data_IF_350156917130
#
_entry.id   IF_350156917130
#
_cell.length_a   1.000
_cell.length_b   1.000
_cell.length_c   1.000
_cell.angle_alpha   90.00
_cell.angle_beta   90.00
_cell.angle_gamma   90.00
#
_symmetry.space_group_name_H-M   'P 1'
#
loop_
_entity.id
_entity.type
_entity.pdbx_description
1 polymer ?
#
# COMPACT_ATOMS: atom_id res chain seq x y z
N UNK A 1 38.79 35.10 -34.22
CA UNK A 1 38.28 33.84 -34.21
C UNK A 1 37.01 34.14 -33.25
N UNK A 2 36.09 34.47 -33.39
CA UNK A 2 34.53 34.00 -32.75
C UNK A 2 34.37 33.13 -32.13
N UNK A 3 34.53 32.03 -30.55
CA UNK A 3 34.00 31.07 -30.34
C UNK A 3 32.99 31.58 -29.13
N UNK A 4 31.58 31.32 -29.84
CA UNK A 4 30.20 30.62 -29.43
C UNK A 4 30.53 29.93 -28.20
N UNK A 5 30.48 30.36 -26.47
CA UNK A 5 30.02 29.14 -25.90
C UNK A 5 28.65 29.25 -25.55
N UNK A 6 28.02 27.84 -26.24
CA UNK A 6 26.84 27.21 -25.98
C UNK A 6 26.50 27.07 -24.26
N UNK A 7 25.88 28.12 -23.73
CA UNK A 7 25.79 27.57 -22.58
C UNK A 7 24.55 26.66 -22.59
N UNK A 8 24.47 25.54 -22.27
CA UNK A 8 23.49 24.31 -22.24
C UNK A 8 23.09 24.79 -20.60
N UNK A 9 21.53 24.80 -20.62
CA UNK A 9 20.79 25.39 -19.57
C UNK A 9 20.32 23.95 -19.54
N UNK A 10 20.50 23.07 -18.48
CA UNK A 10 20.24 21.75 -17.97
C UNK A 10 18.88 21.87 -17.22
N UNK A 11 17.50 22.11 -17.74
CA UNK A 11 16.21 23.13 -16.78
C UNK A 11 16.34 21.24 -16.36
N UNK A 12 16.59 21.33 -14.85
CA UNK A 12 15.89 20.26 -14.20
C UNK A 12 14.61 19.91 -13.98
N UNK A 13 14.09 19.31 -14.96
CA UNK A 13 12.77 18.76 -15.24
C UNK A 13 12.45 17.98 -13.71
N UNK A 14 11.67 18.75 -12.59
CA UNK A 14 10.99 18.21 -11.97
C UNK A 14 10.41 17.43 -12.44
N UNK A 15 10.36 15.76 -12.11
CA UNK A 15 9.96 14.74 -13.42
C UNK A 15 8.39 14.42 -12.88
N UNK A 16 6.93 15.43 -13.29
CA UNK A 16 5.99 15.23 -12.79
C UNK A 16 5.93 13.45 -13.59
N UNK A 17 5.42 12.71 -12.59
CA UNK A 17 4.97 11.27 -13.19
C UNK A 17 4.51 11.23 -14.13
N UNK A 18 4.46 10.44 -15.28
CA UNK A 18 3.82 10.45 -16.75
C UNK A 18 2.64 10.00 -16.05
N UNK A 19 0.99 10.56 -16.77
CA UNK A 19 -0.07 10.12 -16.48
C UNK A 19 0.46 8.45 -16.48
N UNK A 20 -0.83 7.56 -15.90
CA UNK A 20 -1.54 5.93 -16.17
C UNK A 20 -0.98 5.75 -17.67
N UNK A 21 -0.66 4.85 -17.99
CA UNK A 21 -1.30 3.92 -19.16
C UNK A 21 -2.44 3.98 -19.76
N UNK A 22 -3.22 3.17 -18.59
CA UNK A 22 -4.83 3.40 -18.94
C UNK A 22 -5.70 3.32 -17.79
N UNK A 23 -6.69 3.70 -17.31
CA UNK A 23 -7.77 4.15 -16.38
C UNK A 23 -8.52 2.75 -15.96
N UNK A 24 -8.47 2.26 -14.61
CA UNK A 24 -9.51 1.03 -14.34
C UNK A 24 -10.91 0.94 -15.04
N UNK A 25 -12.00 0.39 -15.79
CA UNK A 25 -12.84 0.72 -16.00
C UNK A 25 -13.82 0.95 -15.20
N UNK A 26 -14.10 0.15 -13.98
CA UNK A 26 -14.79 0.46 -13.07
C UNK A 26 -15.08 1.53 -12.37
N UNK A 27 -16.45 2.01 -11.98
CA UNK A 27 -16.46 3.00 -11.06
C UNK A 27 -16.79 2.61 -9.71
N UNK A 28 -16.46 2.86 -8.61
CA UNK A 28 -17.25 2.77 -7.27
C UNK A 28 -17.79 4.25 -6.82
N UNK A 29 -18.66 4.26 -6.53
CA UNK A 29 -19.36 5.52 -5.87
C UNK A 29 -19.08 5.61 -4.61
N UNK A 30 -18.09 6.62 -4.09
CA UNK A 30 -17.43 6.52 -2.29
C UNK A 30 -18.41 8.06 -1.75
N UNK A 31 -18.49 8.19 -1.02
CA UNK A 31 -19.42 9.49 -0.15
C UNK A 31 -18.43 10.91 -0.94
N UNK A 32 -17.19 10.77 -1.21
CA UNK A 32 -16.93 11.90 -1.58
C UNK A 32 -16.42 12.27 -3.17
N UNK A 33 -16.88 11.27 -3.92
CA UNK A 33 -16.28 11.00 -5.33
C UNK A 33 -16.38 9.50 -5.65
N UNK A 34 -15.99 9.48 -6.97
CA UNK A 34 -15.90 8.43 -7.75
C UNK A 34 -14.76 8.03 -7.83
N UNK A 35 -14.31 6.45 -7.01
CA UNK A 35 -12.69 5.98 -7.61
C UNK A 35 -13.25 4.84 -8.64
N UNK A 36 -11.91 5.44 -9.38
CA UNK A 36 -11.48 4.36 -10.53
C UNK A 36 -11.42 2.80 -9.89
N UNK A 37 -11.54 1.37 -10.25
CA UNK A 37 -11.62 0.53 -9.74
C UNK A 37 -11.19 -0.86 -10.34
N UNK A 38 -10.63 -1.53 -10.71
CA UNK A 38 -10.30 -2.56 -11.31
C UNK A 38 -11.36 -3.59 -10.78
N UNK A 39 -11.88 -5.01 -11.19
CA UNK A 39 -13.17 -5.40 -10.80
C UNK A 39 -12.94 -6.86 -11.38
N UNK A 40 -12.75 -7.90 -11.06
CA UNK A 40 -12.36 -8.88 -11.60
C UNK A 40 -13.73 -9.52 -12.29
N UNK A 41 -13.50 -10.84 -12.61
CA UNK A 41 -14.34 -12.35 -12.59
C UNK A 41 -15.13 -12.47 -11.55
N UNK A 42 -16.74 -11.87 -10.91
CA UNK A 42 -17.48 -12.44 -9.57
C UNK A 42 -17.37 -14.38 -9.56
N UNK A 43 -17.13 -15.03 -8.66
CA UNK A 43 -17.72 -16.22 -8.87
C UNK A 43 -19.07 -16.21 -8.35
N UNK A 44 -19.57 -17.57 -8.44
CA UNK A 44 -21.06 -17.90 -8.06
C UNK A 44 -21.09 -17.57 -6.57
N UNK A 45 -20.04 -17.90 -5.79
CA UNK A 45 -19.87 -17.69 -4.46
C UNK A 45 -18.68 -16.86 -4.00
N UNK A 46 -18.63 -15.69 -3.32
CA UNK A 46 -17.69 -15.01 -2.84
C UNK A 46 -17.44 -15.18 -1.68
N UNK A 47 -16.48 -15.35 -1.17
CA UNK A 47 -16.18 -16.13 0.16
C UNK A 47 -14.87 -15.51 0.84
N UNK A 48 -14.07 -14.88 -0.13
CA UNK A 48 -12.77 -14.21 -0.31
C UNK A 48 -12.87 -13.03 -0.95
N UNK A 49 -12.51 -11.80 -0.17
CA UNK A 49 -12.27 -10.50 -0.84
C UNK A 49 -10.71 -9.86 -1.04
N UNK A 50 -10.23 -10.32 -2.63
CA UNK A 50 -8.48 -9.35 -2.29
C UNK A 50 -8.51 -8.35 -2.93
N UNK A 51 -8.35 -7.46 -2.15
CA UNK A 51 -8.17 -6.16 -1.99
C UNK A 51 -6.91 -5.70 -2.68
N UNK A 52 -6.29 -5.24 -4.03
CA UNK A 52 -5.34 -5.11 -4.48
C UNK A 52 -4.73 -3.90 -5.06
N UNK A 53 -3.35 -3.16 -4.03
CA UNK A 53 -2.99 -2.26 -4.06
C UNK A 53 -1.81 -2.03 -4.99
N UNK A 54 -1.71 -1.28 -6.34
CA UNK A 54 -0.58 -1.17 -6.95
C UNK A 54 0.51 -0.60 -6.28
N UNK A 55 1.38 -0.50 -7.25
CA UNK A 55 2.71 0.28 -6.74
C UNK A 55 2.68 1.74 -7.19
N UNK A 56 3.47 2.68 -7.33
CA UNK A 56 3.81 3.82 -7.73
C UNK A 56 3.31 4.38 -8.57
N UNK A 57 3.42 3.16 -10.14
CA UNK A 57 3.06 3.74 -11.49
C UNK A 57 1.52 3.65 -11.54
N UNK A 58 0.34 2.91 -10.71
CA UNK A 58 -0.95 3.26 -10.46
C UNK A 58 -1.26 2.53 -11.69
N UNK A 59 -0.53 1.06 -11.84
CA UNK A 59 -1.11 0.28 -12.94
C UNK A 59 -2.25 -0.95 -12.09
N UNK A 60 -3.49 -0.32 -11.37
CA UNK A 60 -4.60 -1.19 -11.24
C UNK A 60 -4.45 -2.38 -11.73
N UNK A 61 -5.05 -2.59 -12.88
CA UNK A 61 -5.28 -3.55 -13.71
C UNK A 61 -4.32 -4.55 -13.48
N UNK A 62 -2.91 -3.92 -14.11
CA UNK A 62 -1.64 -5.21 -13.90
C UNK A 62 -2.32 -5.81 -12.69
N UNK A 63 -2.20 -5.56 -11.85
CA UNK A 63 -2.07 -6.00 -10.04
C UNK A 63 -3.39 -6.76 -10.01
N UNK A 64 -4.50 -6.66 -10.59
CA UNK A 64 -5.55 -7.33 -10.54
C UNK A 64 -5.32 -8.32 -11.37
N UNK A 65 -4.95 -8.86 -13.03
CA UNK A 65 -4.58 -9.63 -13.34
C UNK A 65 -3.77 -10.36 -12.50
N UNK A 66 -2.80 -10.06 -11.93
CA UNK A 66 -1.60 -10.56 -11.56
C UNK A 66 -2.24 -11.64 -10.38
N UNK A 67 -3.07 -10.94 -9.54
CA UNK A 67 -3.82 -11.41 -8.43
C UNK A 67 -4.80 -12.42 -8.75
N UNK A 68 -5.41 -12.36 -9.96
CA UNK A 68 -6.45 -13.16 -10.56
C UNK A 68 -5.29 -14.45 -10.71
N UNK A 69 -4.16 -14.40 -11.15
CA UNK A 69 -3.51 -15.69 -11.93
C UNK A 69 -3.03 -16.07 -10.36
N UNK A 70 -2.86 -15.29 -9.57
CA UNK A 70 -2.49 -16.03 -7.90
C UNK A 70 -3.56 -16.79 -8.03
N UNK A 71 -5.06 -16.36 -7.91
CA UNK A 71 -5.67 -16.90 -7.59
C UNK A 71 -5.63 -18.48 -8.05
N UNK A 72 -5.82 -18.54 -9.46
CA UNK A 72 -5.65 -19.37 -10.52
C UNK A 72 -4.80 -20.28 -9.99
N UNK A 73 -3.59 -20.29 -10.30
CA UNK A 73 -2.50 -21.05 -9.97
C UNK A 73 -2.71 -21.99 -8.15
N UNK A 74 -3.44 -20.93 -7.15
CA UNK A 74 -3.66 -21.69 -5.78
C UNK A 74 -4.87 -22.17 -5.78
N UNK A 75 -5.77 -22.21 -6.82
CA UNK A 75 -6.66 -23.17 -7.23
C UNK A 75 -8.02 -22.49 -6.46
N UNK A 76 -8.05 -21.25 -6.39
CA UNK A 76 -9.08 -20.24 -5.35
C UNK A 76 -10.13 -19.31 -6.11
N UNK A 77 -9.76 -19.30 -7.71
CA UNK A 77 -10.54 -19.04 -8.30
C UNK A 77 -12.91 -18.98 -8.34
N UNK A 78 -13.07 -20.28 -7.86
CA UNK A 78 -14.26 -20.21 -7.80
C UNK A 78 -14.87 -19.41 -6.18
N UNK A 79 -13.85 -18.97 -5.20
CA UNK A 79 -14.45 -18.34 -4.46
C UNK A 79 -13.57 -17.12 -3.77
N UNK A 80 -12.98 -16.67 -5.12
CA UNK A 80 -12.44 -14.98 -4.34
C UNK A 80 -12.83 -14.17 -5.58
N UNK A 81 -13.04 -13.33 -4.87
CA UNK A 81 -13.65 -11.67 -5.61
C UNK A 81 -12.14 -10.61 -5.52
N UNK A 82 -11.53 -10.21 -7.00
CA UNK A 82 -10.02 -9.83 -6.48
C UNK A 82 -10.91 -8.38 -7.13
N UNK A 83 -10.54 -7.39 -6.48
CA UNK A 83 -10.26 -5.84 -6.73
C UNK A 83 -8.94 -5.09 -6.95
N UNK A 84 -9.24 -4.35 -7.35
CA UNK A 84 -8.13 -3.04 -7.23
C UNK A 84 -8.10 -1.68 -7.72
N UNK A 85 -8.48 -1.13 -6.65
CA UNK A 85 -8.64 0.21 -6.70
C UNK A 85 -7.72 1.23 -7.13
N UNK A 86 -8.17 2.36 -7.79
CA UNK A 86 -6.92 3.03 -8.36
C UNK A 86 -6.66 4.44 -8.30
N UNK A 87 -5.48 4.67 -7.09
CA UNK A 87 -5.21 5.53 -6.43
C UNK A 87 -5.09 6.56 -7.87
N UNK A 88 -5.37 7.74 -8.30
CA UNK A 88 -5.22 8.62 -9.48
C UNK A 88 -4.58 9.52 -9.22
N UNK A 89 -3.65 10.22 -9.65
CA UNK A 89 -3.07 11.75 -8.99
C UNK A 89 -3.62 12.74 -10.39
N UNK A 90 -3.21 13.85 -10.65
CA UNK A 90 -3.75 15.12 -11.11
C UNK A 90 -3.02 14.93 -12.74
N UNK A 91 -2.07 14.89 -12.41
CA UNK A 91 -1.70 13.80 -13.62
C UNK A 91 -2.46 13.02 -15.03
N UNK A 92 -3.60 12.13 -14.27
CA UNK A 92 -3.96 11.04 -14.77
C UNK A 92 -5.61 11.67 -15.35
N UNK A 93 -6.16 12.37 -14.38
CA UNK A 93 -6.93 13.17 -14.27
C UNK A 93 -7.00 14.54 -15.78
N UNK A 94 -5.56 15.17 -15.81
CA UNK A 94 -5.64 15.62 -16.80
C UNK A 94 -5.90 14.81 -17.99
N UNK A 95 -4.47 13.80 -18.02
CA UNK A 95 -4.39 12.92 -19.54
C UNK A 95 -5.90 12.75 -19.65
N UNK A 96 -6.67 11.98 -19.25
CA UNK A 96 -8.16 11.52 -20.08
C UNK A 96 -8.99 11.93 -19.92
N UNK A 97 -8.62 13.48 -19.03
CA UNK A 97 -9.84 14.12 -19.28
C UNK A 97 -10.79 14.61 -18.30
N UNK A 98 -10.50 13.32 -17.28
CA UNK A 98 -11.69 12.92 -16.05
C UNK A 98 -12.56 14.31 -15.61
N UNK A 99 -14.02 13.38 -15.27
CA UNK A 99 -14.99 14.71 -14.28
C UNK A 99 -14.16 14.60 -13.35
N UNK A 100 -14.24 16.37 -12.33
CA UNK A 100 -13.85 16.76 -11.45
C UNK A 100 -14.44 15.70 -10.13
N UNK A 101 -15.50 15.09 -9.99
CA UNK A 101 -16.11 13.99 -9.37
C UNK A 101 -15.18 12.77 -9.27
N UNK A 102 -14.51 12.20 -9.93
CA UNK A 102 -13.03 11.26 -9.87
C UNK A 102 -12.22 11.59 -9.09
N UNK A 103 -12.13 11.03 -8.12
CA UNK A 103 -10.89 11.23 -6.79
C UNK A 103 -9.40 10.73 -7.29
N UNK A 104 -8.88 12.04 -6.86
CA UNK A 104 -7.34 11.80 -7.37
C UNK A 104 -6.81 12.55 -6.08
N UNK A 105 -5.25 12.07 -6.02
CA UNK A 105 -4.52 12.37 -4.85
C UNK A 105 -3.27 13.43 -5.50
N UNK A 106 -2.82 14.00 -4.38
CA UNK A 106 -1.73 14.61 -4.98
C UNK A 106 -0.19 13.94 -5.16
N UNK A 107 0.49 13.64 -6.42
CA UNK A 107 1.62 12.86 -6.95
C UNK A 107 1.39 11.71 -6.07
N UNK A 108 2.11 10.92 -5.38
CA UNK A 108 1.97 10.57 -4.40
C UNK A 108 1.57 10.21 -2.84
N UNK A 109 0.56 11.47 -2.75
CA UNK A 109 0.56 11.39 -1.20
C UNK A 109 -0.83 10.20 -1.10
N UNK A 110 -1.43 9.65 -1.53
CA UNK A 110 -2.34 8.18 -1.45
C UNK A 110 -1.52 7.77 -0.86
N UNK A 111 -0.22 7.59 -1.29
CA UNK A 111 0.41 6.39 -0.06
C UNK A 111 0.98 6.63 0.92
N UNK A 112 0.83 7.76 1.87
CA UNK A 112 0.70 8.39 2.39
C UNK A 112 -0.47 8.46 3.50
N UNK A 113 -1.74 8.42 2.99
CA UNK A 113 -3.09 8.73 3.24
C UNK A 113 -3.84 9.84 3.03
N UNK A 114 -3.19 10.33 2.20
CA UNK A 114 -3.29 11.93 2.20
C UNK A 114 -4.42 12.25 1.66
N UNK A 115 -4.91 13.75 1.72
CA UNK A 115 -6.43 14.11 0.76
C UNK A 115 -6.23 13.94 -0.67
N UNK A 116 -7.38 13.71 -1.00
CA UNK A 116 -8.12 14.02 -2.60
C UNK A 116 -8.16 15.18 -2.61
N UNK A 117 -7.62 15.66 -3.83
CA UNK A 117 -7.70 16.86 -4.66
C UNK A 117 -9.13 17.09 -5.20
N UNK A 118 -10.09 16.26 -4.83
CA UNK A 118 -11.25 16.78 -5.86
C UNK A 118 -12.24 17.67 -4.91
N UNK A 119 -13.48 17.89 -5.45
CA UNK A 119 -14.35 18.84 -4.77
C UNK A 119 -14.57 18.50 -3.44
N UNK A 120 -14.79 17.41 -3.21
CA UNK A 120 -14.64 16.63 -1.56
C UNK A 120 -13.88 16.11 -1.59
N UNK A 121 -12.25 16.69 -0.42
CA UNK A 121 -11.37 16.30 0.31
C UNK A 121 -11.71 15.01 0.82
N UNK A 122 -10.75 13.38 0.59
CA UNK A 122 -11.08 12.03 0.89
C UNK A 122 -9.90 11.55 1.45
N UNK A 123 -9.87 11.10 2.36
CA UNK A 123 -7.94 10.21 2.81
C UNK A 123 -8.54 8.44 1.89
N UNK A 124 -7.03 8.43 1.51
CA UNK A 124 -6.59 7.29 0.66
C UNK A 124 -6.96 6.20 1.75
N UNK A 125 -7.34 6.31 2.94
CA UNK A 125 -7.38 5.16 4.14
C UNK A 125 -9.06 5.19 4.08
N UNK A 126 -9.74 6.38 4.20
CA UNK A 126 -11.03 6.62 4.47
C UNK A 126 -11.70 5.51 3.05
N UNK A 127 -10.90 5.59 2.27
CA UNK A 127 -11.56 4.93 0.54
C UNK A 127 -11.67 3.66 0.37
N UNK A 128 -10.64 2.81 1.32
CA UNK A 128 -10.00 1.95 1.89
C UNK A 128 -11.09 1.58 2.60
N UNK A 129 -11.75 2.13 3.74
CA UNK A 129 -12.54 2.25 5.04
C UNK A 129 -14.18 2.01 4.54
N UNK A 130 -14.29 2.62 3.15
CA UNK A 130 -15.44 2.49 2.37
C UNK A 130 -15.58 1.57 1.74
N UNK A 131 -14.70 0.77 1.47
CA UNK A 131 -14.45 -0.23 0.21
C UNK A 131 -14.51 -1.52 1.55
N UNK A 132 -14.20 -1.88 2.63
CA UNK A 132 -14.17 -2.61 3.59
C UNK A 132 -15.40 -2.45 4.03
N UNK A 133 -15.94 -1.86 4.65
CA UNK A 133 -17.01 -1.46 4.62
C UNK A 133 -18.55 -2.01 3.96
N UNK A 134 -17.95 -1.96 2.40
CA UNK A 134 -18.98 -2.42 1.30
C UNK A 134 -19.25 -3.52 1.57
N UNK A 135 -17.93 -4.35 1.27
CA UNK A 135 -17.58 -6.12 1.87
C UNK A 135 -18.38 -6.42 3.17
N UNK A 136 -18.27 -5.88 3.86
CA UNK A 136 -19.01 -6.43 5.19
C UNK A 136 -20.46 -5.82 5.17
N UNK A 137 -21.33 -5.24 4.54
CA UNK A 137 -22.59 -5.26 4.05
C UNK A 137 -23.13 -7.33 3.68
N UNK A 138 -23.86 -7.73 4.26
CA UNK A 138 -23.89 -9.04 4.27
C UNK A 138 -25.49 -9.44 3.13
N UNK A 139 -26.00 -7.75 2.87
CA UNK A 139 -26.60 -7.74 1.85
C UNK A 139 -26.29 -8.04 0.49
N UNK A 140 -24.88 -7.32 0.42
CA UNK A 140 -24.28 -7.26 -0.91
C UNK A 140 -23.49 -8.45 -1.27
N UNK A 141 -22.90 -8.86 0.45
CA UNK A 141 -21.87 -10.03 0.31
C UNK A 141 -22.34 -10.83 1.73
N UNK A 142 -23.29 -11.73 1.51
CA UNK A 142 -23.68 -12.81 1.99
C UNK A 142 -22.94 -13.49 2.77
N UNK A 143 -21.82 -14.02 1.86
CA UNK A 143 -20.89 -15.16 1.98
C UNK A 143 -19.40 -15.09 2.39
N UNK A 144 -19.46 -13.89 2.58
CA UNK A 144 -17.72 -13.07 2.56
C UNK A 144 -16.59 -13.74 4.24
N UNK A 145 -16.11 -14.48 4.34
CA UNK A 145 -15.61 -14.65 5.53
C UNK A 145 -14.15 -13.88 5.43
N UNK A 146 -13.87 -13.54 4.42
CA UNK A 146 -12.05 -13.31 4.47
C UNK A 146 -11.86 -12.00 3.43
N UNK A 147 -11.47 -10.60 4.05
CA UNK A 147 -10.97 -9.88 3.17
C UNK A 147 -9.60 -10.02 3.10
N UNK A 148 -8.74 -10.01 2.13
CA UNK A 148 -7.25 -9.65 2.36
C UNK A 148 -6.87 -8.48 1.69
N UNK A 149 -6.15 -7.29 2.26
CA UNK A 149 -5.56 -6.48 1.64
C UNK A 149 -4.12 -6.72 0.81
N UNK A 150 -3.61 -6.78 -0.08
CA UNK A 150 -1.88 -7.17 -0.74
C UNK A 150 -1.69 -5.81 -1.32
N UNK A 151 -0.14 -5.03 -0.82
CA UNK A 151 -0.07 -3.98 -1.60
C UNK A 151 1.65 -4.44 -2.05
N UNK A 152 2.09 -4.01 -3.08
CA UNK A 152 3.20 -4.13 -3.39
C UNK A 152 4.00 -2.79 -3.63
N UNK A 153 5.70 -2.61 -3.10
CA UNK A 153 5.77 -1.55 -3.30
C UNK A 153 5.32 -0.37 -2.86
N UNK A 154 4.92 0.89 -3.51
CA UNK A 154 4.32 1.54 -2.82
C UNK A 154 2.88 1.57 -2.06
N UNK A 155 2.43 0.63 -2.73
CA UNK A 155 0.91 -0.24 -2.37
C UNK A 155 1.58 -1.08 -0.97
N UNK A 156 2.56 -1.42 -0.68
CA UNK A 156 3.06 -2.42 0.75
C UNK A 156 2.76 -1.12 1.47
N UNK A 157 3.30 0.08 1.09
CA UNK A 157 3.52 1.39 1.92
C UNK A 157 2.29 1.58 2.55
N UNK A 158 1.29 1.49 1.92
CA UNK A 158 -0.19 1.81 1.87
C UNK A 158 -0.90 1.07 2.61
N UNK A 159 -0.58 -0.27 2.62
CA UNK A 159 -1.70 -1.00 3.36
C UNK A 159 -0.55 -1.44 4.70
N UNK A 160 1.14 -1.20 4.74
CA UNK A 160 1.42 -1.21 6.21
C UNK A 160 0.60 0.14 7.38
N UNK A 161 1.10 1.32 6.40
CA UNK A 161 0.39 2.87 7.17
C UNK A 161 -0.83 2.58 7.33
N UNK A 162 -1.85 1.71 6.22
CA UNK A 162 -3.02 1.32 6.93
C UNK A 162 -3.14 0.75 7.49
N UNK A 163 -2.91 0.17 7.96
CA UNK A 163 -2.77 -1.22 9.16
C UNK A 163 -2.38 -0.57 10.41
N UNK A 164 -1.74 0.29 10.39
CA UNK A 164 -0.97 1.23 11.83
C UNK A 164 -2.44 2.40 11.82
N UNK A 165 -2.99 2.88 11.11
CA UNK A 165 -3.83 3.96 11.09
C UNK A 165 -5.33 3.85 11.21
N UNK A 166 -5.48 2.14 10.80
CA UNK A 166 -6.77 1.91 10.57
C UNK A 166 -7.70 2.02 11.72
N UNK A 167 -9.07 2.35 11.60
CA UNK A 167 -9.59 2.28 12.59
C UNK A 167 -10.26 0.85 13.12
N UNK A 168 -10.88 0.70 14.09
CA UNK A 168 -12.04 -0.41 14.25
C UNK A 168 -12.83 0.05 13.50
N UNK A 169 -13.27 -1.58 12.79
CA UNK A 169 -14.61 -1.49 12.16
C UNK A 169 -15.53 -2.86 12.36
N UNK A 170 -16.41 -2.28 13.33
CA UNK A 170 -16.98 -2.95 14.18
C UNK A 170 -17.69 -4.36 13.19
N UNK A 171 -18.40 -3.67 12.18
CA UNK A 171 -19.12 -4.60 11.25
C UNK A 171 -17.80 -5.90 11.07
N UNK A 172 -17.00 -5.68 11.37
CA UNK A 172 -15.62 -6.87 10.61
C UNK A 172 -16.06 -8.28 11.77
N UNK A 173 -16.05 -7.61 13.04
CA UNK A 173 -16.06 -8.56 14.35
C UNK A 173 -17.83 -8.83 14.55
N UNK A 174 -18.50 -7.97 14.35
CA UNK A 174 -19.90 -8.70 13.76
C UNK A 174 -20.60 -9.73 13.51
N UNK A 175 -19.75 -9.16 11.88
CA UNK A 175 -19.85 -10.74 10.73
C UNK A 175 -19.02 -11.55 10.87
N UNK A 176 -18.19 -11.50 11.76
CA UNK A 176 -16.85 -12.84 11.70
C UNK A 176 -16.36 -13.18 10.68
N UNK A 177 -16.19 -11.87 10.26
CA UNK A 177 -15.22 -11.15 8.54
C UNK A 177 -13.65 -11.46 9.37
N UNK A 178 -13.04 -12.28 8.47
CA UNK A 178 -11.42 -12.16 9.09
C UNK A 178 -10.62 -11.29 8.35
N UNK A 179 -10.27 -9.93 8.47
CA UNK A 179 -9.04 -9.13 7.61
C UNK A 179 -7.60 -9.22 7.98
N UNK A 180 -6.93 -9.91 6.84
CA UNK A 180 -5.69 -9.79 6.63
C UNK A 180 -5.08 -8.54 6.06
N UNK A 181 -3.77 -8.03 6.42
CA UNK A 181 -2.86 -7.34 5.78
C UNK A 181 -1.89 -7.91 5.09
N UNK A 182 -1.34 -7.93 3.36
CA UNK A 182 -0.44 -8.62 3.28
C UNK A 182 0.68 -7.04 2.35
N UNK A 183 1.61 -6.84 3.31
CA UNK A 183 2.92 -5.93 3.20
C UNK A 183 4.01 -6.60 2.21
N UNK A 184 4.15 -6.36 0.97
CA UNK A 184 5.31 -6.36 0.34
C UNK A 184 6.01 -5.65 -0.49
N UNK A 185 7.19 -5.77 -0.17
CA UNK A 185 8.47 -5.48 -0.52
C UNK A 185 8.12 -3.69 -0.53
N UNK A 186 7.67 -2.62 0.44
CA UNK A 186 7.43 -1.04 0.69
C UNK A 186 9.09 -0.76 0.70
N UNK A 187 8.90 0.37 0.00
CA UNK A 187 10.49 0.77 -0.02
C UNK A 187 10.76 1.97 1.52
N UNK A 188 9.64 1.87 2.20
CA UNK A 188 9.67 2.15 3.79
C UNK A 188 8.38 2.26 4.73
N UNK A 189 8.84 2.08 5.87
CA UNK A 189 7.84 1.88 6.99
C UNK A 189 8.09 2.86 7.70
N UNK A 190 6.82 3.25 8.68
CA UNK A 190 6.34 4.09 9.65
C UNK A 190 6.57 3.28 11.21
N UNK A 191 7.77 3.84 11.65
CA UNK A 191 7.58 3.41 13.11
C UNK A 191 7.17 4.17 14.09
N UNK A 192 6.83 3.44 15.06
CA UNK A 192 6.26 3.77 16.55
C UNK A 192 6.64 5.22 17.24
N UNK A 193 8.11 4.95 17.03
CA UNK A 193 8.75 6.15 17.54
C UNK A 193 10.11 6.76 16.93
N UNK A 194 10.47 7.29 17.44
CA UNK A 194 12.13 7.91 16.86
C UNK A 194 12.90 6.85 16.56
N UNK A 195 13.12 5.49 17.03
CA UNK A 195 13.83 4.63 16.72
C UNK A 195 14.34 4.16 15.59
N UNK A 196 15.53 3.67 15.03
CA UNK A 196 15.65 3.62 13.89
C UNK A 196 16.73 2.55 13.91
N UNK A 197 16.73 1.46 12.89
CA UNK A 197 17.74 0.35 13.11
C UNK A 197 18.78 0.71 12.59
N UNK A 198 19.37 2.06 11.58
CA UNK A 198 20.80 2.29 11.06
C UNK A 198 20.79 3.91 11.95
N UNK A 199 22.18 4.06 11.94
CA UNK A 199 22.89 5.07 12.42
C UNK A 199 22.54 6.30 11.34
N UNK A 200 22.63 7.08 12.09
CA UNK A 200 21.68 8.44 10.63
C UNK A 200 22.17 9.68 11.49
N UNK A 201 22.48 10.67 11.05
CA UNK A 201 22.72 12.32 11.47
C UNK A 201 21.57 13.23 11.96
N UNK A 202 20.62 12.80 12.54
CA UNK A 202 19.48 13.70 13.07
C UNK A 202 20.00 14.79 12.83
N UNK A 203 20.51 15.77 12.23
CA UNK A 203 20.51 17.02 12.12
C UNK A 203 20.80 17.46 10.60
N UNK A 204 20.57 16.53 9.55
CA UNK A 204 20.68 16.49 8.64
C UNK A 204 19.86 15.71 8.04
N UNK A 205 18.84 14.96 8.85
CA UNK A 205 17.56 14.25 8.63
C UNK A 205 16.48 14.32 9.78
N UNK A 206 16.33 15.96 9.73
CA UNK A 206 14.95 16.53 10.67
C UNK A 206 13.96 15.75 10.02
N UNK A 207 13.50 15.29 9.25
CA UNK A 207 12.12 14.69 8.80
C UNK A 207 12.11 13.09 9.11
N UNK A 208 13.19 12.01 9.76
CA UNK A 208 13.38 11.10 10.09
C UNK A 208 11.85 10.69 10.49
N UNK A 209 11.40 10.98 11.55
CA UNK A 209 10.22 11.26 12.13
C UNK A 209 8.63 11.49 12.06
N UNK A 210 8.64 12.37 10.87
CA UNK A 210 7.46 12.78 10.28
C UNK A 210 7.10 11.55 9.35
N UNK A 211 5.65 11.78 9.10
CA UNK A 211 4.05 10.88 8.79
C UNK A 211 5.05 10.27 7.45
N UNK A 212 4.63 8.98 7.03
CA UNK A 212 5.69 7.74 6.57
C UNK A 212 6.51 6.90 6.91
N UNK A 213 7.53 7.85 7.78
CA UNK A 213 8.51 7.27 8.32
C UNK A 213 8.52 6.86 9.74
N UNK A 214 7.73 7.87 10.72
CA UNK A 214 7.36 8.30 12.19
C UNK A 214 6.00 8.47 12.20
N UNK A 215 5.65 8.63 13.22
CA UNK A 215 4.45 9.49 13.89
C UNK A 215 4.02 10.09 13.77
N UNK A 216 5.10 11.82 13.67
CA UNK A 216 4.66 13.00 13.74
C UNK A 216 3.93 13.68 12.70
N UNK A 217 3.36 14.40 12.72
CA UNK A 217 2.56 15.20 11.89
C UNK A 217 1.85 14.08 11.04
N UNK A 218 0.89 13.34 11.55
CA UNK A 218 -0.01 12.33 10.94
C UNK A 218 -1.11 12.90 10.33
N UNK A 219 -1.55 12.34 9.43
CA UNK A 219 -2.52 12.69 8.33
C UNK A 219 -3.78 12.68 9.69
N UNK A 220 -5.11 13.98 9.04
CA UNK A 220 -6.29 14.17 9.69
C UNK A 220 -7.06 12.46 9.66
N UNK A 221 -6.52 11.82 9.00
CA UNK A 221 -7.17 10.45 8.36
C UNK A 221 -7.09 9.56 9.98
N UNK A 222 -6.06 10.33 10.79
CA UNK A 222 -5.55 9.26 12.46
C UNK A 222 -6.57 9.85 13.76
N UNK A 223 -6.69 10.73 13.51
CA UNK A 223 -7.85 11.12 14.36
C UNK A 223 -7.74 11.65 15.47
N UNK A 224 -6.29 12.18 15.80
CA UNK A 224 -5.97 12.13 16.95
C UNK A 224 -5.13 11.28 17.34
N UNK A 225 -5.26 9.79 17.19
CA UNK A 225 -4.86 8.47 17.88
C UNK A 225 -3.13 8.93 18.53
N UNK A 226 -3.14 8.59 19.82
CA UNK A 226 -1.61 8.47 20.05
C UNK A 226 -0.70 7.40 19.42
N UNK A 227 0.58 7.58 19.60
CA UNK A 227 1.41 6.25 19.06
C UNK A 227 1.21 5.25 20.00
N UNK A 228 0.63 5.17 21.20
CA UNK A 228 0.41 3.94 21.79
C UNK A 228 -0.43 3.31 21.45
N UNK A 229 -1.72 4.12 21.35
CA UNK A 229 -2.61 3.45 21.19
C UNK A 229 -2.75 2.75 19.35
N UNK A 230 -2.09 3.52 18.48
CA UNK A 230 -1.81 3.27 17.12
C UNK A 230 -1.10 1.97 17.41
N UNK A 231 0.21 1.65 18.20
CA UNK A 231 1.05 0.51 18.09
C UNK A 231 -0.02 -0.49 19.22
N UNK A 232 -1.07 -0.32 20.55
CA UNK A 232 -1.26 -1.16 20.80
C UNK A 232 -2.53 -1.90 20.10
N UNK A 233 -3.31 -1.55 19.09
CA UNK A 233 -4.23 -1.69 18.00
C UNK A 233 -3.01 -2.61 16.67
N UNK A 234 -2.17 -2.18 16.26
CA UNK A 234 -1.05 -2.48 15.06
C UNK A 234 -0.55 -3.71 15.39
N UNK A 235 -0.06 -3.92 16.68
CA UNK A 235 0.32 -5.28 16.86
C UNK A 235 -0.60 -6.46 17.42
N UNK A 236 -2.18 -6.55 17.54
CA UNK A 236 -2.80 -7.15 17.80
C UNK A 236 -3.38 -7.68 16.19
N UNK A 237 -3.49 -7.08 14.81
CA UNK A 237 -3.55 -6.84 13.25
C UNK A 237 -2.97 -8.29 13.07
N UNK A 238 -3.66 -8.91 11.84
CA UNK A 238 -3.18 -9.98 10.98
C UNK A 238 -2.37 -9.17 9.84
N UNK A 239 -0.89 -9.56 10.36
CA UNK A 239 0.07 -8.55 9.02
C UNK A 239 1.11 -9.65 8.43
N UNK A 240 1.30 -10.15 7.31
CA UNK A 240 2.17 -10.69 6.65
C UNK A 240 3.12 -9.76 5.85
N UNK A 241 4.52 -9.65 6.35
CA UNK A 241 5.28 -8.97 5.53
C UNK A 241 6.33 -9.97 4.87
N UNK A 242 5.68 -9.88 3.53
CA UNK A 242 6.28 -10.70 2.42
C UNK A 242 7.30 -10.01 1.37
N UNK A 243 8.64 -10.67 1.80
CA UNK A 243 9.61 -9.63 1.68
C UNK A 243 10.26 -10.42 0.42
N UNK A 244 10.49 -10.19 -1.18
CA UNK A 244 11.33 -10.90 -2.19
C UNK A 244 13.37 -11.14 -1.78
N UNK A 245 13.56 -12.23 -1.74
CA UNK A 245 15.05 -12.25 -1.55
C UNK A 245 16.18 -11.77 -1.95
N UNK A 246 15.23 -10.99 -3.26
CA UNK A 246 16.53 -10.55 -4.34
C UNK A 246 16.00 -9.17 -4.81
N UNK A 247 15.55 -8.57 -3.44
CA UNK A 247 14.97 -6.86 -3.87
C UNK A 247 16.06 -6.40 -2.71
N UNK A 248 17.33 -6.57 -2.88
CA UNK A 248 18.44 -6.10 -2.77
C UNK A 248 19.35 -4.67 -3.14
N UNK A 249 18.85 -4.28 -3.91
CA UNK A 249 19.57 -3.54 -4.88
C UNK A 249 19.51 -2.01 -4.17
N UNK A 250 20.45 -1.73 -3.65
CA UNK A 250 20.26 0.42 -3.17
C UNK A 250 20.23 1.03 -4.19
N UNK A 251 20.56 0.66 -5.24
CA UNK A 251 20.56 1.76 -6.88
C UNK A 251 19.53 1.83 -7.37
N UNK A 252 18.11 0.79 -6.80
CA UNK A 252 17.05 0.43 -7.88
C UNK A 252 16.06 1.76 -8.13
N UNK A 253 16.00 2.10 -9.48
CA UNK A 253 15.31 3.76 -9.25
C UNK A 253 13.97 3.82 -8.48
N UNK A 254 13.56 2.95 -8.16
CA UNK A 254 12.07 3.33 -7.10
C UNK A 254 12.13 3.15 -5.90
N UNK A 255 13.32 2.98 -5.70
CA UNK A 255 13.73 2.67 -4.35
C UNK A 255 13.87 4.14 -3.47
N UNK A 256 13.10 4.18 -2.27
CA UNK A 256 13.53 5.97 -1.74
C UNK A 256 14.84 5.73 -0.89
N UNK A 257 15.44 7.10 -1.48
CA UNK A 257 16.60 7.33 -1.64
C UNK A 257 16.83 8.18 -0.45
N UNK A 258 15.58 8.59 0.32
CA UNK A 258 16.01 10.08 1.11
C UNK A 258 16.16 9.71 2.82
N UNK A 259 17.18 10.12 3.38
CA UNK A 259 17.70 10.24 4.75
C UNK A 259 16.77 9.59 5.47
N UNK A 260 15.59 9.65 5.19
CA UNK A 260 14.57 8.93 6.44
C UNK A 260 14.14 7.71 6.30
N UNK A 261 14.36 7.10 4.80
CA UNK A 261 14.15 5.86 4.21
C UNK A 261 15.31 5.37 4.51
N UNK A 262 16.56 5.50 4.27
CA UNK A 262 17.80 5.04 4.21
C UNK A 262 18.21 5.03 6.27
N UNK A 263 17.91 5.87 6.90
CA UNK A 263 18.34 5.56 8.65
C UNK A 263 17.24 3.97 8.81
N UNK A 264 16.38 3.19 7.60
CA UNK A 264 15.38 2.10 7.88
C UNK A 264 16.44 1.05 7.43
N UNK A 265 17.42 1.19 6.54
CA UNK A 265 17.94 0.13 5.66
C UNK A 265 18.31 0.70 4.14
N UNK A 266 19.56 -0.27 4.06
CA UNK A 266 20.17 0.10 2.55
C UNK A 266 19.53 0.05 1.28
N UNK A 267 18.30 -1.23 1.59
CA UNK A 267 17.75 -2.06 0.18
C UNK A 267 16.08 -2.59 1.06
N UNK A 268 15.31 -3.00 0.26
CA UNK A 268 13.92 -2.77 0.85
C UNK A 268 13.63 -4.29 1.60
N UNK A 269 14.08 -5.09 1.30
CA UNK A 269 14.64 -6.48 1.88
C UNK A 269 15.15 -6.36 2.99
N UNK A 270 16.29 -5.78 3.43
CA UNK A 270 16.98 -4.84 4.71
C UNK A 270 16.03 -4.30 5.93
N UNK A 271 15.57 -3.32 5.09
CA UNK A 271 14.10 -2.39 5.79
C UNK A 271 12.95 -3.53 6.30
N UNK A 272 12.47 -4.29 5.71
CA UNK A 272 11.31 -5.01 5.98
C UNK A 272 12.12 -5.76 7.55
N UNK A 273 13.11 -6.69 7.07
CA UNK A 273 13.76 -7.57 8.26
C UNK A 273 14.24 -6.47 9.40
N UNK A 274 14.39 -5.57 9.33
CA UNK A 274 15.07 -4.53 10.33
C UNK A 274 13.53 -4.16 10.84
N UNK A 275 12.89 -3.73 10.16
CA UNK A 275 11.33 -3.46 10.85
C UNK A 275 10.14 -4.21 11.68
N UNK A 276 10.19 -5.58 10.79
CA UNK A 276 9.57 -6.79 11.74
C UNK A 276 10.87 -7.39 13.25
N UNK A 277 11.99 -7.32 13.32
CA UNK A 277 12.51 -7.35 14.19
C UNK A 277 12.88 -5.83 15.24
N UNK A 278 12.38 -5.01 15.15
CA UNK A 278 11.77 -3.50 15.89
C UNK A 278 10.58 -3.80 16.27
N UNK A 279 9.34 -4.42 15.85
CA UNK A 279 8.65 -5.17 16.29
C UNK A 279 8.73 -6.65 17.59
N UNK A 280 9.52 -7.66 17.15
CA UNK A 280 9.99 -8.14 18.19
C UNK A 280 10.21 -8.08 19.24
N UNK A 281 11.23 -6.95 18.88
CA UNK A 281 12.04 -6.34 20.17
C UNK A 281 11.39 -5.72 21.09
N UNK A 282 9.98 -4.88 20.58
CA UNK A 282 8.93 -4.20 21.40
C UNK A 282 8.07 -4.98 22.33
N UNK A 283 7.82 -5.87 21.29
CA UNK A 283 6.57 -6.82 21.90
C UNK A 283 7.40 -8.51 21.49
N UNK A 284 8.11 -8.93 23.11
CA UNK A 284 8.42 -9.95 23.26
C UNK A 284 7.40 -10.94 23.70
N UNK A 285 6.27 -10.31 23.93
CA UNK A 285 4.92 -11.36 24.25
C UNK A 285 4.37 -12.12 23.29
N UNK A 286 4.44 -11.39 22.32
CA UNK A 286 3.94 -11.46 20.71
C UNK A 286 3.15 -10.69 19.78
N UNK A 287 3.25 -10.66 18.41
CA UNK A 287 2.51 -9.99 17.81
C UNK A 287 1.77 -11.08 16.90
N UNK A 288 0.73 -11.02 16.44
CA UNK A 288 -0.28 -11.34 15.53
C UNK A 288 0.29 -11.08 13.89
N UNK A 289 1.44 -11.15 13.95
CA UNK A 289 2.42 -10.76 12.64
C UNK A 289 3.24 -12.06 12.62
N UNK A 290 3.81 -11.57 11.22
CA UNK A 290 4.46 -12.68 10.79
C UNK A 290 5.67 -12.49 9.32
N UNK A 291 7.03 -12.71 9.41
CA UNK A 291 7.68 -12.26 8.01
C UNK A 291 7.89 -13.58 7.26
N UNK A 292 7.25 -13.43 5.98
CA UNK A 292 7.99 -14.35 5.11
C UNK A 292 8.98 -13.71 3.40
N UNK A 293 9.72 -14.77 3.90
CA UNK A 293 11.29 -14.36 2.72
C UNK A 293 10.64 -15.40 1.16
N UNK A 294 10.99 -14.43 -0.14
CA UNK A 294 10.10 -15.05 -0.96
C UNK A 294 11.26 -15.37 -2.05
N UNK A 295 11.90 -16.91 -1.86
CA UNK A 295 12.96 -17.25 -2.60
C UNK A 295 13.12 -16.82 -4.38
N UNK A 296 14.11 -16.20 -4.85
CA UNK A 296 14.24 -15.82 -5.86
C UNK A 296 13.17 -14.80 -6.57
N UNK A 297 12.33 -14.50 -5.89
CA UNK A 297 11.82 -12.80 -6.18
C UNK A 297 12.13 -11.14 -6.18
N UNK A 298 12.59 -10.62 -6.63
CA UNK A 298 12.83 -9.42 -6.11
C UNK A 298 12.21 -8.50 -6.40
N UNK A 299 12.00 -7.45 -7.02
CA UNK A 299 11.39 -6.12 -6.78
C UNK A 299 10.15 -6.12 -8.01
N UNK A 300 9.48 -7.38 -8.01
CA UNK A 300 8.93 -7.82 -9.09
C UNK A 300 7.12 -8.42 -8.39
N UNK A 301 6.05 -7.05 -8.43
CA UNK A 301 4.42 -7.20 -7.87
C UNK A 301 4.00 -8.64 -8.56
N UNK A 302 4.11 -9.20 -9.47
CA UNK A 302 3.55 -10.45 -10.27
C UNK A 302 3.90 -11.67 -9.40
N UNK A 303 5.21 -11.74 -9.26
CA UNK A 303 6.20 -13.01 -8.46
C UNK A 303 6.18 -12.57 -7.30
N UNK A 304 5.92 -11.59 -6.47
CA UNK A 304 5.20 -11.63 -5.01
C UNK A 304 3.55 -12.14 -4.97
N UNK A 305 3.00 -12.15 -6.06
CA UNK A 305 1.64 -12.46 -5.99
C UNK A 305 1.64 -14.13 -6.36
N UNK A 306 2.08 -14.72 -7.63
CA UNK A 306 2.25 -16.10 -8.26
C UNK A 306 2.77 -16.70 -7.34
N UNK A 307 4.57 -16.59 -6.48
CA UNK A 307 4.72 -17.00 -5.86
C UNK A 307 4.31 -18.53 -5.02
N UNK A 308 4.50 -19.32 -4.42
CA UNK A 308 4.41 -20.62 -3.72
C UNK A 308 3.92 -19.60 -2.18
N UNK A 309 5.39 -18.48 -1.85
CA UNK A 309 4.64 -17.82 -0.23
C UNK A 309 3.73 -16.89 -0.38
N UNK A 310 3.17 -16.13 -1.74
CA UNK A 310 2.42 -15.72 -2.06
C UNK A 310 1.11 -15.57 -2.27
N UNK A 311 0.67 -17.26 -3.05
CA UNK A 311 -0.45 -18.12 -2.71
C UNK A 311 -0.69 -18.68 -1.26
N UNK A 312 0.28 -18.53 -0.78
CA UNK A 312 0.21 -19.11 0.90
C UNK A 312 -0.60 -17.92 1.81
N UNK A 313 0.61 -17.02 1.62
CA UNK A 313 0.19 -15.61 2.19
C UNK A 313 -1.48 -15.03 2.01
N UNK A 314 -2.01 -15.19 1.06
CA UNK A 314 -2.94 -14.52 0.21
C UNK A 314 -4.45 -15.80 0.13
N UNK A 315 -4.25 -16.56 0.35
CA UNK A 315 -4.74 -18.02 0.45
C UNK A 315 -5.34 -18.92 1.67
N UNK A 316 -4.17 -19.39 2.45
CA UNK A 316 -4.13 -19.80 3.70
C UNK A 316 -4.18 -21.52 2.89
N UNK A 317 -3.11 -21.31 2.29
CA UNK A 317 -2.60 -22.81 2.02
C UNK A 317 -1.19 -23.63 2.54
#
# INVERSE_FOLDING_TARGET
MHKWLLALLIIGSTAHAAGVDAISPGRLQLKAGEMAVGIGPAPEKIERVLIVIHGRLRNAETYRKSAESAAELAGQTAHTLVIAPQFLNESDVALYSLPATVLRWKGNEWMGGGLSTGPNPLSAYAALDEIVARITDRKQFPDVKQIVIFGHSGGGQVVQRYALLAKDQPALKANGIRLRYVVANPSSYAYFNEQRPVAFDHAKCVGFNRWKYGLSDMPVYAGGQTPLQLESSYIKREVIYLLGQQDIDPQHPALDKGCEAEAQGAYRLMRGKLFFGYLLRRHPEGVNQRLVEVPGVGHNGDGMLTSPEGQKALFDQ
#
